data_IF_407317964450
#
_entry.id   IF_407317964450
#
_cell.length_a   1.000
_cell.length_b   1.000
_cell.length_c   1.000
_cell.angle_alpha   90.00
_cell.angle_beta   90.00
_cell.angle_gamma   90.00
#
_symmetry.space_group_name_H-M   'P 1'
#
loop_
_entity.id
_entity.type
_entity.pdbx_description
1 polymer ?
#
# COMPACT_ATOMS: atom_id res chain seq x y z
N UNK A 1 -6.97 -22.14 -38.23
CA UNK A 1 -7.08 -20.37 -38.28
C UNK A 1 -7.33 -19.69 -37.32
N UNK A 2 -7.45 -20.20 -35.40
CA UNK A 2 -7.33 -19.44 -34.65
C UNK A 2 -5.56 -18.87 -34.50
N UNK A 3 -4.87 -20.05 -34.70
CA UNK A 3 -3.31 -19.88 -34.40
C UNK A 3 -2.56 -19.23 -35.37
N UNK A 4 -3.02 -19.43 -36.47
CA UNK A 4 -2.01 -18.38 -37.54
C UNK A 4 -2.38 -16.98 -37.50
N UNK A 5 -3.58 -17.03 -37.13
CA UNK A 5 -4.18 -15.09 -37.13
C UNK A 5 -3.30 -14.40 -35.55
N UNK A 6 -3.13 -15.24 -34.10
CA UNK A 6 -2.14 -15.08 -33.40
C UNK A 6 -1.11 -15.13 -33.57
N UNK A 7 -0.07 -15.53 -34.98
CA UNK A 7 0.98 -15.56 -35.14
C UNK A 7 1.57 -14.67 -35.72
N UNK A 8 0.26 -14.09 -36.93
CA UNK A 8 0.14 -12.87 -37.63
C UNK A 8 -0.18 -11.42 -36.77
N UNK A 9 -0.78 -11.65 -35.33
CA UNK A 9 -0.85 -10.01 -34.56
C UNK A 9 0.35 -9.86 -34.12
N UNK A 10 1.07 -10.83 -33.32
CA UNK A 10 2.67 -11.05 -32.59
C UNK A 10 3.48 -10.40 -33.70
N UNK A 11 2.83 -11.06 -34.83
CA UNK A 11 4.20 -11.03 -36.18
C UNK A 11 4.13 -9.09 -36.31
N UNK A 12 2.95 -8.82 -36.42
CA UNK A 12 2.74 -7.17 -36.73
C UNK A 12 2.83 -6.65 -35.23
N UNK A 13 2.38 -6.65 -33.93
CA UNK A 13 2.65 -5.88 -32.90
C UNK A 13 4.77 -6.17 -32.39
N UNK A 14 5.44 -6.85 -33.11
CA UNK A 14 6.61 -7.01 -33.04
C UNK A 14 7.51 -6.20 -34.18
N UNK A 15 6.75 -6.10 -35.43
CA UNK A 15 6.94 -4.99 -36.59
C UNK A 15 6.89 -3.84 -35.95
N UNK A 16 5.97 -3.30 -35.86
CA UNK A 16 5.66 -2.46 -34.72
C UNK A 16 6.86 -1.48 -34.48
N UNK A 17 7.09 -2.46 -32.85
CA UNK A 17 8.02 -2.14 -32.03
C UNK A 17 8.80 -3.81 -31.36
N UNK A 18 9.56 -3.81 -31.82
CA UNK A 18 10.31 -5.50 -31.78
C UNK A 18 10.52 -5.32 -30.46
N UNK A 19 11.52 -4.32 -29.91
CA UNK A 19 12.36 -3.46 -29.24
C UNK A 19 11.67 -3.72 -28.01
N UNK A 20 11.25 -3.14 -27.51
CA UNK A 20 10.02 -2.29 -26.61
C UNK A 20 9.56 -4.12 -26.48
N UNK A 21 8.67 -4.83 -27.02
CA UNK A 21 8.36 -6.23 -27.15
C UNK A 21 9.24 -7.18 -26.62
N UNK A 22 10.44 -7.57 -27.48
CA UNK A 22 11.34 -8.32 -26.62
C UNK A 22 11.67 -7.80 -24.96
N UNK A 23 11.72 -6.14 -24.73
CA UNK A 23 12.40 -6.01 -23.40
C UNK A 23 11.14 -6.69 -22.50
N UNK A 24 10.03 -6.40 -22.82
CA UNK A 24 9.02 -6.93 -22.35
C UNK A 24 8.64 -8.36 -22.04
N UNK A 25 9.10 -9.49 -22.73
CA UNK A 25 8.98 -10.15 -23.21
C UNK A 25 10.38 -10.93 -21.83
N UNK A 26 11.61 -10.35 -21.64
CA UNK A 26 12.40 -10.76 -21.10
C UNK A 26 12.29 -10.83 -19.36
N UNK A 27 11.67 -9.36 -19.57
CA UNK A 27 10.94 -9.26 -17.81
C UNK A 27 10.01 -9.93 -17.29
N UNK A 28 9.16 -10.35 -18.01
CA UNK A 28 7.97 -11.49 -17.55
C UNK A 28 9.33 -12.90 -17.24
N UNK A 29 10.06 -12.95 -18.35
CA UNK A 29 11.00 -14.23 -18.18
C UNK A 29 11.96 -14.32 -16.81
N UNK A 30 11.89 -13.06 -16.84
CA UNK A 30 12.63 -12.74 -15.27
C UNK A 30 11.79 -12.74 -14.24
N UNK A 31 10.67 -12.62 -14.05
CA UNK A 31 9.96 -12.41 -13.07
C UNK A 31 9.50 -13.58 -12.80
N UNK A 32 9.10 -14.64 -13.78
CA UNK A 32 8.54 -16.03 -13.76
C UNK A 32 9.62 -16.79 -13.07
N UNK A 33 10.91 -16.54 -13.46
CA UNK A 33 12.20 -17.61 -13.25
C UNK A 33 12.69 -17.09 -11.61
N UNK A 34 12.34 -15.80 -11.15
CA UNK A 34 12.26 -15.57 -9.75
C UNK A 34 11.65 -16.12 -8.64
N UNK A 35 10.44 -16.18 -9.23
CA UNK A 35 9.19 -16.51 -8.37
C UNK A 35 8.31 -15.55 -7.75
N UNK A 36 8.81 -13.98 -8.79
CA UNK A 36 8.08 -12.84 -8.09
C UNK A 36 6.84 -12.80 -9.23
N UNK A 37 6.73 -13.76 -10.04
CA UNK A 37 5.29 -13.13 -10.74
C UNK A 37 4.23 -13.69 -10.21
N UNK A 38 4.36 -15.20 -9.48
CA UNK A 38 3.27 -15.47 -8.77
C UNK A 38 2.86 -15.03 -7.49
N UNK A 39 3.68 -14.39 -6.74
CA UNK A 39 3.50 -13.58 -5.80
C UNK A 39 2.68 -12.20 -6.27
N UNK A 40 3.00 -11.40 -7.56
CA UNK A 40 2.43 -10.47 -8.10
C UNK A 40 1.27 -10.79 -8.51
N UNK A 41 0.67 -12.04 -8.60
CA UNK A 41 -0.39 -12.18 -9.27
C UNK A 41 -1.27 -12.62 -8.11
N UNK A 42 -0.60 -13.23 -6.84
CA UNK A 42 -1.01 -13.38 -5.60
C UNK A 42 -2.19 -11.69 -5.02
N UNK A 43 -1.07 -11.04 -5.04
CA UNK A 43 -0.82 -9.24 -5.34
C UNK A 43 -2.83 -8.99 -5.40
N UNK A 44 -2.35 -9.49 -6.60
CA UNK A 44 -3.45 -9.00 -8.01
C UNK A 44 -4.49 -9.31 -7.76
N UNK A 45 -4.48 -10.48 -7.25
CA UNK A 45 -6.11 -11.53 -6.95
C UNK A 45 -6.46 -10.79 -5.45
N UNK A 46 -5.84 -10.53 -4.41
CA UNK A 46 -6.28 -9.78 -3.30
C UNK A 46 -6.26 -8.35 -3.28
N UNK A 47 -5.93 -8.14 -4.36
CA UNK A 47 -6.15 -6.37 -4.80
C UNK A 47 -7.28 -5.65 -5.53
N UNK A 48 -8.09 -6.76 -5.26
CA UNK A 48 -9.25 -5.83 -6.81
C UNK A 48 -9.79 -4.83 -6.81
N UNK A 49 -9.18 -3.55 -5.65
CA UNK A 49 -9.09 -2.31 -5.84
C UNK A 49 -8.36 -1.32 -6.22
N UNK A 50 -6.61 -2.29 -6.20
CA UNK A 50 -5.86 -1.51 -6.69
C UNK A 50 -5.52 -1.51 -8.34
N UNK A 51 -5.86 -2.61 -8.96
CA UNK A 51 -5.91 -2.73 -10.33
C UNK A 51 -7.40 -2.43 -11.42
N UNK A 52 -8.01 -2.27 -10.44
CA UNK A 52 -9.42 -2.06 -11.53
C UNK A 52 -9.79 -0.45 -10.44
N UNK A 53 -8.75 0.49 -10.92
CA UNK A 53 -8.50 1.95 -11.21
C UNK A 53 -9.11 2.32 -12.07
N UNK A 54 -10.20 3.14 -12.21
CA UNK A 54 -10.72 3.94 -13.64
C UNK A 54 -9.74 4.53 -14.67
N UNK A 55 -9.54 4.39 -15.69
CA UNK A 55 -8.67 5.14 -16.22
C UNK A 55 -8.53 6.72 -15.67
N UNK A 56 -9.55 7.50 -15.21
CA UNK A 56 -9.63 8.92 -14.90
C UNK A 56 -9.20 8.81 -13.11
N UNK A 57 -8.58 7.70 -12.98
CA UNK A 57 -7.99 8.00 -11.39
C UNK A 57 -6.55 7.43 -12.08
N UNK A 58 -6.03 7.25 -13.38
CA UNK A 58 -4.53 6.64 -13.29
C UNK A 58 -4.07 8.31 -13.86
N UNK A 59 -4.25 8.92 -13.60
CA UNK A 59 -3.30 10.33 -13.66
C UNK A 59 -2.00 10.59 -12.38
N UNK A 60 -0.97 11.56 -13.56
CA UNK A 60 0.16 11.29 -13.02
C UNK A 60 0.35 11.58 -10.79
N UNK A 61 -0.49 11.79 -11.00
CA UNK A 61 -0.57 12.53 -8.75
C UNK A 61 -1.32 11.18 -8.29
N UNK A 62 -1.94 10.49 -8.97
CA UNK A 62 -2.07 9.37 -8.19
C UNK A 62 -1.13 7.89 -8.82
N UNK A 63 -0.64 7.88 -9.70
CA UNK A 63 0.60 7.09 -9.78
C UNK A 63 1.64 7.60 -8.49
N UNK A 64 2.05 8.81 -8.58
CA UNK A 64 3.06 9.40 -7.74
C UNK A 64 2.47 8.64 -6.24
N UNK A 65 1.64 8.79 -5.99
CA UNK A 65 0.78 8.29 -4.56
C UNK A 65 0.91 7.18 -4.49
N UNK A 66 -0.07 6.13 -5.22
CA UNK A 66 0.60 4.58 -5.34
C UNK A 66 1.91 4.27 -5.18
N UNK A 67 2.37 4.82 -5.59
CA UNK A 67 4.42 4.53 -5.32
C UNK A 67 4.97 4.80 -4.04
N UNK A 68 4.88 6.12 -3.85
CA UNK A 68 4.64 6.17 -2.21
C UNK A 68 4.24 5.22 -1.07
N UNK A 69 3.13 5.36 -0.96
CA UNK A 69 2.27 4.28 -0.50
C UNK A 69 2.72 2.86 -0.94
N UNK A 70 3.25 2.34 -1.81
CA UNK A 70 3.57 0.78 -2.16
C UNK A 70 5.02 1.10 -1.60
N UNK A 71 5.68 1.65 -1.32
CA UNK A 71 6.90 2.30 -1.00
C UNK A 71 7.40 2.08 0.64
N UNK A 72 6.37 2.78 1.25
CA UNK A 72 5.69 2.90 2.34
C UNK A 72 5.42 1.40 3.51
N UNK A 73 4.50 0.47 2.41
CA UNK A 73 4.16 -0.87 2.64
C UNK A 73 5.23 -1.66 2.84
N UNK A 74 6.02 -1.51 1.52
CA UNK A 74 7.11 -2.35 1.49
C UNK A 74 8.45 -2.23 2.66
N UNK A 75 8.78 -1.14 2.99
CA UNK A 75 9.81 -0.73 4.10
C UNK A 75 9.20 -0.95 5.02
N UNK A 76 7.95 -1.03 5.79
CA UNK A 76 7.29 -1.62 7.23
C UNK A 76 7.28 -2.95 7.12
N UNK A 77 6.48 -3.90 5.89
CA UNK A 77 6.61 -4.90 5.76
C UNK A 77 7.91 -5.63 5.58
N UNK A 78 8.74 -5.20 5.41
CA UNK A 78 10.04 -5.95 5.04
C UNK A 78 11.17 -5.83 6.56
N UNK A 79 10.72 -4.79 6.89
CA UNK A 79 11.42 -4.54 8.77
C UNK A 79 10.49 -4.85 10.22
N UNK A 80 9.26 -5.61 10.05
CA UNK A 80 8.41 -5.01 10.89
C UNK A 80 7.42 -6.74 11.03
N UNK A 81 6.86 -7.16 12.07
CA UNK A 81 5.94 -8.13 12.16
C UNK A 81 4.62 -7.85 12.00
N UNK A 82 3.94 -8.88 11.84
CA UNK A 82 2.60 -8.81 11.62
C UNK A 82 1.74 -8.34 12.69
N UNK A 83 2.00 -8.23 13.82
CA UNK A 83 1.29 -7.50 15.13
C UNK A 83 1.48 -6.23 14.91
N UNK A 84 2.53 -5.46 14.30
CA UNK A 84 2.81 -4.00 14.33
C UNK A 84 2.52 -3.85 13.23
N UNK A 85 2.56 -4.54 12.11
CA UNK A 85 1.51 -3.98 10.58
C UNK A 85 0.22 -3.73 10.81
N UNK A 86 -0.26 -4.68 11.79
CA UNK A 86 -2.09 -4.58 12.51
C UNK A 86 -2.13 -3.36 13.55
N UNK A 87 -1.04 -2.71 14.12
CA UNK A 87 -1.55 -1.87 14.48
C UNK A 87 -1.11 -0.53 14.08
N UNK A 88 -0.62 -0.57 13.13
CA UNK A 88 -0.42 0.69 11.96
C UNK A 88 -2.05 0.49 11.20
N UNK A 89 -1.96 -0.11 10.73
CA UNK A 89 -3.53 -0.83 9.99
C UNK A 89 -4.91 0.04 10.62
N UNK A 90 -4.91 -0.02 12.07
CA UNK A 90 -5.73 0.67 13.07
C UNK A 90 -5.60 2.16 12.98
N UNK A 91 -4.17 2.26 13.38
CA UNK A 91 -4.09 3.74 13.49
C UNK A 91 -4.38 4.55 11.99
N UNK A 92 -4.22 3.92 11.12
CA UNK A 92 -4.40 4.47 9.65
C UNK A 92 -6.12 4.60 9.23
N UNK A 93 -6.79 3.39 9.59
CA UNK A 93 -8.35 3.76 9.92
C UNK A 93 -8.64 4.72 10.75
N UNK A 94 -8.05 4.93 12.30
CA UNK A 94 -8.44 6.15 13.35
C UNK A 94 -8.17 7.00 12.63
N UNK A 95 -7.56 7.53 11.53
CA UNK A 95 -7.37 8.67 10.73
C UNK A 95 -8.58 8.73 10.12
N UNK A 96 -8.92 8.49 9.21
CA UNK A 96 -10.00 8.10 8.72
C UNK A 96 -11.22 8.47 9.12
N UNK A 97 -11.17 8.09 10.10
CA UNK A 97 -12.57 8.11 11.42
C UNK A 97 -12.52 9.77 11.64
N UNK A 98 -11.16 10.29 11.45
CA UNK A 98 -11.20 11.35 12.53
C UNK A 98 -11.43 12.78 11.73
N UNK A 99 -11.85 12.40 10.36
CA UNK A 99 -11.68 13.73 9.74
C UNK A 99 -13.01 14.97 10.01
N UNK A 100 -14.02 14.50 11.05
CA UNK A 100 -14.31 15.17 11.55
C UNK A 100 -14.68 15.02 12.85
N UNK A 101 -14.16 16.17 13.78
CA UNK A 101 -13.35 16.16 15.53
C UNK A 101 -14.36 17.30 16.00
N UNK A 102 -14.76 16.84 17.10
CA UNK A 102 -15.28 18.10 18.45
C UNK A 102 -14.42 19.12 18.78
N UNK A 103 -14.00 19.98 18.54
CA UNK A 103 -13.08 20.56 19.51
C UNK A 103 -13.72 20.70 20.79
N UNK A 104 -11.99 20.24 21.79
CA UNK A 104 -12.40 19.98 23.61
C UNK A 104 -12.96 20.61 24.23
N UNK A 105 -13.37 21.74 23.80
CA UNK A 105 -14.28 22.52 24.67
C UNK A 105 -13.51 23.84 26.15
N UNK A 106 -12.38 23.42 25.87
CA UNK A 106 -11.69 24.12 26.59
C UNK A 106 -11.76 23.50 27.82
N UNK A 107 -10.78 24.19 29.10
CA UNK A 107 -10.22 23.31 30.62
C UNK A 107 -10.95 21.96 30.61
N UNK A 108 -12.52 22.22 31.18
CA UNK A 108 -13.25 21.44 31.18
C UNK A 108 -13.42 20.08 29.83
N UNK A 109 -13.50 20.48 29.54
CA UNK A 109 -13.42 19.43 28.05
C UNK A 109 -12.39 18.72 27.81
N UNK A 110 -11.70 19.59 28.19
CA UNK A 110 -9.81 18.80 28.08
C UNK A 110 -9.73 17.31 29.44
N UNK A 111 -9.97 17.89 30.72
CA UNK A 111 -10.32 17.14 31.44
C UNK A 111 -11.41 16.17 31.50
N UNK A 112 -12.14 16.40 30.96
CA UNK A 112 -13.21 14.82 30.48
C UNK A 112 -12.49 14.67 29.47
N UNK A 113 -12.09 14.72 28.57
CA UNK A 113 -11.13 14.15 27.42
C UNK A 113 -10.40 12.93 28.37
N UNK A 114 -9.18 13.60 28.83
CA UNK A 114 -8.37 12.72 29.84
C UNK A 114 -8.82 11.98 30.84
N UNK A 115 -10.04 12.47 30.98
CA UNK A 115 -10.37 10.49 31.98
C UNK A 115 -11.46 9.54 31.01
N UNK A 116 -11.54 10.07 29.47
CA UNK A 116 -12.15 9.20 28.99
C UNK A 116 -10.74 7.69 28.72
N UNK A 117 -11.88 6.78 29.02
CA UNK A 117 -11.17 4.87 29.11
C UNK A 117 -10.14 4.97 28.18
N UNK A 118 -10.64 4.97 26.58
CA UNK A 118 -9.78 4.83 25.72
C UNK A 118 -8.97 5.93 25.60
N UNK A 119 -9.31 7.28 25.78
CA UNK A 119 -8.00 8.24 25.39
C UNK A 119 -7.05 7.38 26.18
N UNK A 120 -7.29 7.17 27.68
CA UNK A 120 -6.01 7.18 28.80
C UNK A 120 -5.58 5.44 27.96
N UNK A 121 -5.81 4.36 27.81
CA UNK A 121 -5.58 3.43 27.30
C UNK A 121 -4.56 4.22 26.15
N UNK A 122 -4.94 4.89 24.86
CA UNK A 122 -4.29 5.64 24.11
C UNK A 122 -2.72 6.25 24.13
N UNK A 123 -2.78 6.93 26.08
CA UNK A 123 -2.09 8.05 26.33
C UNK A 123 -0.92 7.07 26.92
N UNK A 124 -1.72 5.55 27.57
CA UNK A 124 -0.47 4.44 27.90
C UNK A 124 0.28 4.31 26.72
N UNK A 125 -0.37 3.66 25.12
CA UNK A 125 0.21 2.89 24.82
C UNK A 125 1.49 4.02 24.27
N UNK A 126 0.99 5.81 24.10
CA UNK A 126 1.99 6.43 23.58
C UNK A 126 3.53 6.39 24.48
N UNK A 127 3.37 6.86 25.75
CA UNK A 127 4.02 6.65 26.88
C UNK A 127 5.11 5.31 27.21
N UNK A 128 4.20 3.97 26.61
CA UNK A 128 5.04 3.10 26.54
C UNK A 128 5.96 2.79 24.98
N UNK A 129 5.69 3.42 24.32
CA UNK A 129 6.49 3.26 22.60
C UNK A 129 7.86 4.68 23.03
N UNK A 130 7.47 5.75 23.73
CA UNK A 130 8.31 6.97 24.47
C UNK A 130 9.56 5.88 25.38
N UNK A 131 8.59 5.41 26.16
CA UNK A 131 9.82 4.95 26.98
C UNK A 131 10.96 4.07 26.48
N UNK A 132 10.32 3.14 25.49
CA UNK A 132 11.27 1.93 24.59
C UNK A 132 12.29 2.36 24.02
N UNK A 133 11.96 4.07 23.26
CA UNK A 133 12.31 4.62 22.52
C UNK A 133 13.61 4.98 23.13
N UNK A 134 13.18 6.18 24.12
CA UNK A 134 14.41 6.68 25.13
C UNK A 134 15.35 5.26 25.53
N UNK A 135 15.30 4.40 25.95
CA UNK A 135 16.04 3.19 26.49
C UNK A 135 16.87 2.99 25.22
N UNK A 136 16.87 3.22 24.25
CA UNK A 136 17.48 2.46 22.64
C UNK A 136 18.40 3.76 22.21
N UNK A 137 18.14 5.17 22.59
CA UNK A 137 19.20 6.13 22.69
C UNK A 137 20.16 6.21 23.79
#
# INVERSE_FOLDING_TARGET
MAESDLLNRIAEKFSEDGESFLKAIEKLSYLEKSGVLDKLIEVAEKSEVIFNLPEEFIDEKSVEIAEKNLELILTIAASTDEKTIRTVEKLVESFKETERFEPVGGLMGLIRALRDPDVQKSLGYVFSILKNFGRKI
#
